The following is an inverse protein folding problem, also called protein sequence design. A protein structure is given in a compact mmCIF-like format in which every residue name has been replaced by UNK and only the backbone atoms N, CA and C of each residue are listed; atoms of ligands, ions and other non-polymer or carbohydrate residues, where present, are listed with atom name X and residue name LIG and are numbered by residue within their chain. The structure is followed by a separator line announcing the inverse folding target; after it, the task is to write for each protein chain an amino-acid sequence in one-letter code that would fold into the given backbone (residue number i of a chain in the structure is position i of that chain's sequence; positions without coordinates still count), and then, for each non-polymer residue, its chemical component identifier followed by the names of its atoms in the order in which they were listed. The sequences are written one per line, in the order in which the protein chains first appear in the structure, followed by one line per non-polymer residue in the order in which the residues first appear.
data_IF_417815805907
#
_entry.id   IF_417815805907
#
_cell.length_a   1.000
_cell.length_b   1.000
_cell.length_c   1.000
_cell.angle_alpha   90.00
_cell.angle_beta   90.00
_cell.angle_gamma   90.00
#
_symmetry.space_group_name_H-M   'P 1'
#
loop_
_entity.id
_entity.type
_entity.pdbx_description
1 polymer ?
#
# COMPACT_ATOMS: atom_id res chain seq x y z
N UNK A 1 -10.04 -10.11 0.16
CA UNK A 1 -8.86 -9.84 0.68
C UNK A 1 -7.68 -9.34 -0.52
N UNK A 2 -6.85 -8.59 0.28
CA UNK A 2 -6.65 -7.54 -0.54
C UNK A 2 -5.72 -7.64 -2.00
N UNK A 3 -4.96 -6.95 -2.54
CA UNK A 3 -5.23 -7.31 -4.53
C UNK A 3 -4.42 -6.26 -4.71
N UNK A 4 -3.11 -6.18 -5.13
CA UNK A 4 -1.97 -5.11 -5.23
C UNK A 4 -2.03 -5.43 -6.49
N UNK A 5 -2.25 -4.83 -7.87
CA UNK A 5 -1.52 -4.98 -8.97
C UNK A 5 -1.17 -3.81 -9.33
N UNK A 6 -0.31 -3.82 -10.27
CA UNK A 6 1.37 -3.02 -10.57
C UNK A 6 1.15 -3.38 -12.21
N UNK A 7 0.94 -2.54 -13.12
CA UNK A 7 1.38 -2.31 -14.02
C UNK A 7 2.41 -1.14 -14.39
N UNK A 8 3.54 -2.01 -15.10
CA UNK A 8 4.64 -0.88 -15.43
C UNK A 8 4.48 -0.42 -17.61
N UNK A 9 4.93 0.79 -17.16
CA UNK A 9 4.62 1.04 -19.07
C UNK A 9 5.61 -0.40 -19.96
N UNK A 10 6.53 -0.90 -19.66
CA UNK A 10 7.06 -1.83 -20.29
C UNK A 10 6.66 -2.71 -19.96
N UNK A 11 4.95 -3.26 -20.08
CA UNK A 11 4.47 -4.65 -19.96
C UNK A 11 4.78 -5.66 -19.11
N UNK A 12 5.58 -5.40 -17.77
CA UNK A 12 5.46 -6.58 -16.49
C UNK A 12 4.03 -6.30 -15.99
N UNK A 13 4.05 -6.69 -15.50
CA UNK A 13 2.50 -6.90 -14.30
C UNK A 13 2.86 -7.93 -13.33
N UNK A 14 2.63 -7.02 -12.05
CA UNK A 14 3.06 -7.88 -10.93
C UNK A 14 1.43 -7.95 -10.45
N UNK A 15 1.21 -9.01 -9.72
CA UNK A 15 0.19 -8.97 -8.31
C UNK A 15 0.51 -9.35 -7.33
N UNK A 16 0.58 -9.03 -6.26
CA UNK A 16 0.86 -9.38 -4.69
C UNK A 16 -0.48 -9.82 -4.28
N UNK A 17 -0.88 -10.96 -3.93
CA UNK A 17 -1.85 -11.18 -2.78
C UNK A 17 -1.75 -10.91 -1.31
N UNK A 18 -2.42 -9.99 -0.46
CA UNK A 18 -2.21 -9.20 0.38
C UNK A 18 -3.35 -9.76 1.42
N UNK A 19 -3.08 -11.22 2.39
CA UNK A 19 -4.30 -11.36 3.52
C UNK A 19 -4.72 -9.91 3.99
N UNK A 20 -5.58 -10.11 4.37
CA UNK A 20 -6.41 -8.96 5.13
C UNK A 20 -5.74 -8.72 6.47
N UNK A 21 -5.55 -10.17 7.17
CA UNK A 21 -5.40 -10.30 8.49
C UNK A 21 -3.81 -9.67 8.75
N UNK A 22 -3.37 -9.65 7.79
CA UNK A 22 -1.86 -9.23 7.51
C UNK A 22 -1.37 -8.14 6.68
N UNK A 23 -2.39 -7.19 6.12
CA UNK A 23 -2.69 -5.95 5.82
C UNK A 23 -2.56 -4.90 6.90
N UNK A 24 -3.28 -5.14 7.88
CA UNK A 24 -3.35 -4.67 9.18
C UNK A 24 -2.17 -4.61 9.88
N UNK A 25 -1.81 -5.61 9.70
CA UNK A 25 0.29 -6.09 10.74
C UNK A 25 1.53 -5.16 9.51
N UNK A 26 0.69 -5.41 8.17
CA UNK A 26 1.81 -5.18 7.58
C UNK A 26 1.92 -3.54 7.57
N UNK A 27 1.10 -2.55 7.58
CA UNK A 27 1.02 -1.33 7.84
C UNK A 27 1.32 -0.87 9.08
N UNK A 28 1.92 -2.03 10.79
CA UNK A 28 2.30 -2.10 11.65
C UNK A 28 3.97 -2.08 11.36
N UNK A 29 4.27 -3.07 10.93
CA UNK A 29 5.87 -3.87 10.61
C UNK A 29 6.27 -2.56 9.39
N UNK A 30 5.83 -2.42 8.60
CA UNK A 30 6.15 -0.51 8.14
C UNK A 30 6.59 0.41 8.60
N UNK A 31 6.05 0.86 10.02
CA UNK A 31 6.06 1.88 10.72
C UNK A 31 7.23 1.52 11.19
N UNK A 32 7.58 -0.01 11.97
CA UNK A 32 8.73 -0.12 12.97
C UNK A 32 10.07 -0.63 11.65
N UNK A 33 9.67 -1.24 10.78
CA UNK A 33 10.94 -1.26 9.83
C UNK A 33 11.42 -0.06 8.80
N UNK A 34 10.52 1.30 8.99
CA UNK A 34 11.23 2.48 8.38
C UNK A 34 11.86 3.07 9.31
N UNK A 35 10.78 3.08 11.21
CA UNK A 35 11.78 3.75 12.20
C UNK A 35 13.40 2.77 12.17
N UNK A 36 13.22 1.94 11.70
CA UNK A 36 14.80 1.11 11.93
C UNK A 36 15.76 1.06 11.53
N UNK A 37 15.66 0.62 10.01
CA UNK A 37 16.05 0.92 8.72
C UNK A 37 15.91 1.82 7.61
N UNK A 38 14.86 2.70 7.76
CA UNK A 38 15.00 4.33 6.92
C UNK A 38 16.16 5.46 6.68
N UNK A 39 17.34 4.51 7.23
CA UNK A 39 18.69 5.19 6.91
C UNK A 39 19.07 5.41 5.56
N UNK A 40 18.40 4.74 4.35
CA UNK A 40 18.34 4.69 2.94
C UNK A 40 17.23 5.55 2.20
N UNK A 41 16.04 5.72 3.06
CA UNK A 41 15.58 6.57 2.13
C UNK A 41 15.72 7.72 2.19
N UNK A 42 15.08 8.29 1.21
CA UNK A 42 15.54 9.89 0.81
C UNK A 42 14.38 10.80 1.27
N UNK A 43 15.12 12.29 1.52
CA UNK A 43 13.67 12.97 2.30
C UNK A 43 12.61 13.22 1.91
N UNK A 44 12.09 12.91 0.83
CA UNK A 44 10.55 13.00 0.22
C UNK A 44 10.21 11.98 0.38
N UNK A 45 11.12 10.39 0.31
CA UNK A 45 10.32 9.13 0.85
C UNK A 45 10.38 9.32 2.34
N UNK A 46 10.84 9.90 2.76
CA UNK A 46 10.32 10.38 4.58
C UNK A 46 9.47 11.13 5.18
N UNK A 47 9.48 12.18 3.74
CA UNK A 47 8.51 13.33 4.29
C UNK A 47 6.65 12.17 4.14
N UNK A 48 6.49 11.96 3.24
CA UNK A 48 5.59 11.06 2.41
C UNK A 48 5.11 10.09 3.44
N UNK A 49 6.34 8.89 3.60
CA UNK A 49 5.75 8.35 5.47
C UNK A 49 5.45 9.07 6.27
N UNK A 50 6.12 10.04 6.71
CA UNK A 50 5.61 10.63 8.47
C UNK A 50 4.36 11.27 7.94
N UNK A 51 3.80 11.11 6.54
CA UNK A 51 2.57 11.83 7.00
C UNK A 51 1.38 10.46 7.12
N UNK A 52 1.29 9.23 7.10
CA UNK A 52 1.08 8.48 7.36
C UNK A 52 0.89 8.10 8.96
N UNK A 53 -0.34 8.13 9.20
CA UNK A 53 -0.54 7.37 10.47
C UNK A 53 -1.00 6.30 9.88
N UNK A 54 0.19 5.12 10.21
CA UNK A 54 -0.25 3.70 9.86
C UNK A 54 -1.19 3.04 10.52
N UNK A 55 -1.45 3.29 11.95
CA UNK A 55 -2.64 2.78 12.73
C UNK A 55 -3.69 2.89 12.68
N UNK A 56 -4.19 4.33 12.15
CA UNK A 56 -5.70 4.64 11.80
C UNK A 56 -5.88 3.71 10.23
N UNK A 57 -5.11 3.71 9.26
CA UNK A 57 -4.33 3.20 7.92
C UNK A 57 -5.36 1.45 8.51
N UNK A 58 -4.44 1.44 9.47
CA UNK A 58 -4.99 -0.30 9.70
C UNK A 58 -5.80 -0.47 10.12
N UNK A 59 -6.90 0.41 10.95
CA UNK A 59 -7.93 0.28 11.19
C UNK A 59 -9.17 0.44 10.29
N UNK A 60 -8.47 1.74 9.32
CA UNK A 60 -9.78 1.79 7.96
C UNK A 60 -9.24 0.34 7.58
N UNK A 61 -8.86 0.09 7.36
CA UNK A 61 -8.52 -1.16 6.24
C UNK A 61 -9.01 -2.85 6.83
N UNK A 62 -9.37 -2.47 8.30
CA UNK A 62 -10.07 -3.63 8.86
C UNK A 62 -11.64 -2.87 8.94
N UNK A 63 -11.72 -2.30 9.07
CA UNK A 63 -13.31 -1.92 9.15
C UNK A 63 -13.65 -2.24 7.24
N UNK A 64 -12.92 -1.92 6.49
CA UNK A 64 -13.20 -1.72 5.00
C UNK A 64 -13.69 -3.20 4.34
N UNK A 65 -12.33 -4.60 5.17
CA UNK A 65 -12.77 -5.76 4.75
C UNK A 65 -14.08 -6.00 4.42
N UNK A 66 -15.29 -5.03 5.30
CA UNK A 66 -16.48 -6.29 5.67
C UNK A 66 -17.42 -6.03 3.90
N UNK A 67 -16.56 -5.20 3.09
CA UNK A 67 -17.56 -4.82 2.06
C UNK A 67 -16.33 -5.41 1.05
N UNK A 68 -17.39 -5.77 -0.50
CA UNK A 68 -16.79 -6.74 -0.99
C UNK A 68 -16.29 -5.87 -2.71
N UNK A 69 -15.39 -6.14 -3.54
CA UNK A 69 -15.54 -5.44 -3.94
C UNK A 69 -14.82 -4.20 -4.23
N UNK A 70 -13.74 -3.60 -3.17
CA UNK A 70 -13.96 -2.33 -2.77
C UNK A 70 -12.73 -1.68 -3.51
N UNK A 71 -12.58 -0.88 -4.25
CA UNK A 71 -11.28 -0.24 -4.85
C UNK A 71 -10.93 0.97 -4.52
N UNK A 72 -9.63 1.01 -3.68
CA UNK A 72 -9.12 1.49 -2.42
C UNK A 72 -8.26 2.91 -3.50
N UNK A 73 -7.54 2.31 -4.55
CA UNK A 73 -6.63 3.31 -5.34
C UNK A 73 -6.78 2.41 -6.70
N UNK A 74 -6.99 3.55 -7.53
CA UNK A 74 -6.92 3.58 -8.77
C UNK A 74 -6.14 4.80 -9.76
N UNK A 75 -4.47 4.81 -9.78
CA UNK A 75 -3.69 5.57 -9.85
C UNK A 75 -3.63 5.12 -11.51
N UNK A 76 -3.30 6.16 -12.56
CA UNK A 76 -2.69 5.93 -13.75
C UNK A 76 -1.87 7.14 -14.22
N UNK A 77 -0.22 6.48 -14.15
CA UNK A 77 1.04 8.16 -14.48
C UNK A 77 0.55 8.74 -15.61
N UNK A 78 0.87 9.89 -15.87
CA UNK A 78 1.44 10.25 -17.24
C UNK A 78 2.27 9.21 -18.03
N UNK A 79 2.70 8.94 -17.47
CA UNK A 79 3.94 7.69 -18.59
C UNK A 79 3.54 6.22 -18.69
N UNK A 80 1.62 5.75 -18.07
CA UNK A 80 1.12 4.82 -18.32
C UNK A 80 1.36 3.60 -17.46
N UNK A 81 1.90 3.92 -16.36
CA UNK A 81 2.35 3.10 -15.37
C UNK A 81 0.80 3.11 -14.20
N UNK A 82 0.08 1.91 -14.18
CA UNK A 82 -1.22 1.73 -13.29
C UNK A 82 -0.84 1.07 -11.99
N UNK A 83 -1.61 1.50 -10.96
CA UNK A 83 -1.56 1.09 -9.22
C UNK A 83 -2.99 0.65 -9.23
N UNK A 84 -3.48 -0.81 -9.03
CA UNK A 84 -4.92 -0.71 -8.39
C UNK A 84 -4.54 -1.24 -7.26
N UNK A 85 -4.95 -1.04 -6.32
CA UNK A 85 -5.65 -1.52 -4.78
C UNK A 85 -6.85 -1.71 -4.38
N UNK A 86 -7.16 -3.05 -4.41
CA UNK A 86 -8.61 -3.50 -3.96
C UNK A 86 -8.67 -4.35 -2.86
N UNK A 87 -9.93 -4.46 -2.14
CA UNK A 87 -10.43 -5.72 -0.70
C UNK A 87 -11.12 -6.62 -1.40
#
# INVERSE_FOLDING_TARGET
MMRIYIREKHGRKFFIPVPLSIASFGCRIASYAIEKSGKHLNQQQRDIIDCIDFDELAKSIKYLRGYRGLKLVEVTSADGDEVTITL
#
